data_IF_738766254870
#
_entry.id   IF_738766254870
#
_cell.length_a   1.000
_cell.length_b   1.000
_cell.length_c   1.000
_cell.angle_alpha   90.00
_cell.angle_beta   90.00
_cell.angle_gamma   90.00
#
_symmetry.space_group_name_H-M   'P 1'
#
loop_
_entity.id
_entity.type
_entity.pdbx_description
1 polymer ?
#
# COMPACT_ATOMS: atom_id res chain seq x y z
N UNK A 1 10.60 -7.01 9.09
CA UNK A 1 12.17 -6.25 8.17
C UNK A 1 13.02 -7.43 8.03
N UNK A 2 13.44 -8.40 8.70
CA UNK A 2 14.26 -9.26 8.34
C UNK A 2 14.23 -9.71 6.90
N UNK A 3 12.84 -10.28 6.51
CA UNK A 3 12.55 -10.54 5.19
C UNK A 3 12.87 -9.64 3.96
N UNK A 4 12.83 -8.39 4.34
CA UNK A 4 13.57 -7.38 3.35
C UNK A 4 14.80 -7.06 3.18
N UNK A 5 15.36 -7.19 4.44
CA UNK A 5 16.71 -7.08 4.43
C UNK A 5 17.61 -8.20 3.37
N UNK A 6 17.00 -9.67 4.08
CA UNK A 6 17.31 -11.00 3.43
C UNK A 6 17.10 -11.01 1.94
N UNK A 7 15.85 -10.29 1.36
CA UNK A 7 15.91 -9.92 -0.21
C UNK A 7 16.66 -9.16 -0.58
N UNK A 8 16.98 -7.86 -0.13
CA UNK A 8 18.23 -7.25 -0.54
C UNK A 8 19.53 -7.63 -0.60
N UNK A 9 19.69 -8.61 0.35
CA UNK A 9 21.24 -9.58 0.45
C UNK A 9 20.90 -10.29 -1.15
N UNK A 10 20.09 -10.58 -0.98
CA UNK A 10 19.92 -12.22 -2.16
C UNK A 10 19.47 -11.29 -3.50
N UNK A 11 19.81 -10.03 -3.51
CA UNK A 11 19.14 -9.56 -5.02
C UNK A 11 18.32 -10.11 -5.58
N UNK A 12 16.78 -10.26 -4.50
CA UNK A 12 15.91 -10.15 -5.54
C UNK A 12 14.99 -9.31 -6.38
N UNK A 13 14.52 -10.17 -7.47
CA UNK A 13 13.63 -9.83 -7.78
C UNK A 13 12.07 -9.60 -7.59
N UNK A 14 11.50 -8.06 -7.35
CA UNK A 14 10.19 -8.38 -6.87
C UNK A 14 8.85 -8.19 -8.04
N UNK A 15 9.46 -8.05 -9.64
CA UNK A 15 8.73 -8.03 -10.80
C UNK A 15 7.68 -9.22 -10.81
N UNK A 16 6.41 -8.92 -10.64
CA UNK A 16 5.43 -9.99 -10.90
C UNK A 16 4.63 -9.49 -11.76
N UNK A 17 3.51 -10.45 -12.63
CA UNK A 17 2.88 -9.93 -13.60
C UNK A 17 1.50 -9.69 -12.56
N UNK A 18 0.74 -8.55 -13.22
CA UNK A 18 -0.40 -7.63 -12.82
C UNK A 18 -0.93 -9.03 -12.28
N UNK A 19 -1.83 -8.95 -11.12
CA UNK A 19 -2.74 -10.65 -10.70
C UNK A 19 -3.93 -10.09 -11.22
N UNK A 20 -4.73 -11.08 -11.96
CA UNK A 20 -5.70 -10.65 -12.09
C UNK A 20 -7.05 -10.06 -11.32
N UNK A 21 -6.66 -10.39 -10.30
CA UNK A 21 -7.73 -10.02 -9.25
C UNK A 21 -7.43 -8.80 -8.78
N UNK A 22 -6.54 -7.96 -8.92
CA UNK A 22 -6.42 -6.14 -9.13
C UNK A 22 -6.53 -5.84 -10.41
N UNK A 23 -6.20 -6.44 -11.92
CA UNK A 23 -6.28 -5.47 -12.57
C UNK A 23 -6.02 -6.43 -13.84
N UNK A 24 -7.70 -6.36 -14.47
CA UNK A 24 -7.42 -7.38 -15.87
C UNK A 24 -6.49 -6.60 -17.11
N UNK A 25 -4.81 -6.81 -16.99
CA UNK A 25 -3.99 -6.42 -17.74
C UNK A 25 -3.93 -6.47 -19.40
N UNK A 26 -4.61 -7.97 -19.17
CA UNK A 26 -4.64 -8.50 -20.71
C UNK A 26 -5.78 -7.82 -21.41
N UNK A 27 -6.67 -7.37 -20.77
CA UNK A 27 -7.59 -6.38 -21.88
C UNK A 27 -7.32 -5.10 -22.01
N UNK A 28 -6.03 -4.80 -21.59
CA UNK A 28 -5.41 -3.43 -22.08
C UNK A 28 -4.42 -3.52 -22.53
N UNK A 29 -3.66 -4.01 -22.56
CA UNK A 29 -2.24 -4.83 -23.44
C UNK A 29 -2.10 -4.41 -24.87
N UNK A 30 -0.86 -3.29 -25.08
CA UNK A 30 -0.95 -3.47 -26.31
C UNK A 30 -0.05 -1.95 -26.69
N UNK A 31 -0.03 -1.63 -28.26
CA UNK A 31 1.23 -0.74 -28.51
C UNK A 31 0.16 0.55 -29.53
N UNK A 32 -1.54 0.29 -29.44
CA UNK A 32 -2.14 1.46 -29.83
C UNK A 32 -2.33 2.54 -28.54
N UNK A 33 -2.75 3.60 -29.29
CA UNK A 33 -3.29 4.49 -28.68
C UNK A 33 -4.16 4.00 -27.00
N UNK A 34 -4.44 4.47 -25.84
CA UNK A 34 -4.88 3.71 -24.96
C UNK A 34 -4.92 2.56 -24.58
N UNK A 35 -3.61 1.78 -24.58
CA UNK A 35 -3.26 1.10 -24.38
C UNK A 35 -1.45 0.87 -23.19
N UNK A 36 -1.76 0.02 -23.06
CA UNK A 36 -0.39 -0.58 -22.04
C UNK A 36 -0.04 -1.25 -22.21
N UNK A 37 1.79 -0.76 -22.48
CA UNK A 37 3.00 -2.00 -23.05
C UNK A 37 3.12 -2.67 -22.32
N UNK A 38 3.01 -2.39 -20.61
CA UNK A 38 3.94 -3.36 -19.63
C UNK A 38 2.95 -3.79 -19.14
N UNK A 39 3.13 -5.48 -18.98
CA UNK A 39 2.29 -5.87 -17.20
C UNK A 39 2.92 -6.20 -16.11
N UNK A 40 4.17 -5.91 -15.58
CA UNK A 40 4.70 -6.04 -14.47
C UNK A 40 5.18 -4.99 -13.92
N UNK A 41 4.67 -5.38 -12.46
CA UNK A 41 4.87 -4.14 -11.32
C UNK A 41 5.57 -5.53 -10.24
N UNK A 42 6.32 -4.76 -9.17
CA UNK A 42 5.79 -5.48 -7.89
C UNK A 42 4.94 -5.12 -7.09
N UNK A 43 4.31 -5.68 -6.15
CA UNK A 43 3.17 -5.52 -5.68
C UNK A 43 3.09 -6.21 -3.96
N UNK A 44 2.59 -4.88 -3.06
CA UNK A 44 2.19 -5.25 -1.78
C UNK A 44 1.62 -6.36 -1.66
N UNK A 45 1.71 -7.22 -0.98
CA UNK A 45 1.36 -8.69 -0.21
C UNK A 45 -0.11 -8.04 0.89
N UNK A 46 -0.73 -8.91 0.58
CA UNK A 46 -1.58 -8.47 2.19
C UNK A 46 -2.31 -6.83 2.00
N UNK A 47 -2.73 -6.22 0.61
CA UNK A 47 -2.98 -4.72 0.74
C UNK A 47 -4.43 -4.57 1.48
N UNK A 48 -4.80 -4.93 1.52
CA UNK A 48 -6.38 -5.04 2.31
C UNK A 48 -6.42 -5.20 3.56
N UNK A 49 -5.71 -6.27 4.25
CA UNK A 49 -5.27 -5.82 5.42
C UNK A 49 -5.04 -4.69 6.33
N UNK A 50 -6.17 -4.44 6.96
CA UNK A 50 -6.25 -3.13 8.51
C UNK A 50 -6.92 -3.57 9.54
N UNK A 51 -5.85 -3.41 10.72
CA UNK A 51 -6.85 -3.75 12.09
C UNK A 51 -7.35 -2.31 12.44
N UNK A 52 -8.29 -1.80 11.89
CA UNK A 52 -9.14 -0.94 12.12
C UNK A 52 -9.79 -0.89 13.92
N UNK A 53 -9.78 -1.72 14.06
CA UNK A 53 -10.39 -1.97 15.82
C UNK A 53 -8.87 -1.67 16.71
N UNK A 54 -8.05 -1.50 16.48
CA UNK A 54 -6.68 -1.23 17.26
C UNK A 54 -6.62 0.31 17.07
N UNK A 55 -6.98 0.69 15.99
CA UNK A 55 -7.13 2.14 16.06
C UNK A 55 -8.83 3.01 16.42
N UNK A 56 -9.71 1.96 16.73
CA UNK A 56 -10.79 2.60 17.22
C UNK A 56 -11.62 3.19 15.87
N UNK A 57 -11.48 2.83 15.08
CA UNK A 57 -11.99 3.55 13.88
C UNK A 57 -13.29 1.84 12.96
N UNK A 58 -14.18 2.51 13.10
CA UNK A 58 -15.34 1.87 12.78
C UNK A 58 -15.33 1.11 11.43
N UNK A 59 -15.71 0.17 10.97
CA UNK A 59 -15.74 -0.66 9.55
C UNK A 59 -16.00 0.05 8.38
N UNK A 60 -16.82 1.08 8.46
CA UNK A 60 -17.46 1.87 7.50
C UNK A 60 -16.59 2.60 6.96
N UNK A 61 -15.76 2.74 8.28
CA UNK A 61 -15.33 4.62 7.90
C UNK A 61 -13.34 3.77 7.54
N UNK A 62 -12.96 2.65 8.07
CA UNK A 62 -11.74 2.07 7.53
C UNK A 62 -12.39 1.48 5.98
N UNK A 63 -13.26 1.18 5.42
CA UNK A 63 -13.48 1.22 3.85
C UNK A 63 -13.64 2.19 3.05
N UNK A 64 -13.97 3.35 3.81
CA UNK A 64 -13.84 4.52 2.94
C UNK A 64 -12.73 5.19 3.13
N UNK A 65 -11.48 5.13 3.94
CA UNK A 65 -10.62 5.47 4.13
C UNK A 65 -9.09 5.17 2.81
N UNK A 66 -8.64 6.07 2.14
CA UNK A 66 -8.17 5.65 1.67
C UNK A 66 -6.64 4.66 2.03
N UNK A 67 -6.19 3.79 0.86
CA UNK A 67 -5.25 3.29 1.30
C UNK A 67 -3.96 3.31 1.59
N UNK A 68 -3.27 4.50 1.26
CA UNK A 68 -2.27 5.42 2.02
C UNK A 68 -2.89 5.97 3.39
N UNK A 69 -3.62 5.75 3.31
CA UNK A 69 -3.94 6.59 5.00
C UNK A 69 -3.83 5.53 5.88
N UNK A 70 -4.34 4.40 5.64
CA UNK A 70 -4.40 3.24 6.38
C UNK A 70 -3.26 2.97 6.46
N UNK A 71 -2.52 2.33 5.54
CA UNK A 71 -0.76 2.12 5.39
C UNK A 71 0.22 2.82 6.29
N UNK A 72 -0.28 4.59 6.62
CA UNK A 72 0.37 5.15 7.07
C UNK A 72 0.46 4.98 8.35
N UNK A 73 -1.10 4.63 9.09
CA UNK A 73 -0.92 5.07 10.77
C UNK A 73 -0.22 3.49 10.78
N UNK A 74 -0.54 2.61 10.57
CA UNK A 74 -0.42 0.99 10.61
C UNK A 74 1.56 0.87 10.72
N UNK A 75 1.95 2.35 9.71
CA UNK A 75 3.50 1.52 9.78
C UNK A 75 4.00 2.94 10.64
N UNK A 76 3.13 4.02 11.08
CA UNK A 76 3.47 4.93 12.04
C UNK A 76 3.82 3.89 13.66
N UNK A 77 2.33 3.48 13.75
CA UNK A 77 2.67 2.94 15.13
C UNK A 77 3.42 1.99 14.88
N UNK A 78 4.00 0.87 14.62
CA UNK A 78 5.09 -0.01 13.75
C UNK A 78 6.37 0.75 14.23
N UNK A 79 6.61 2.00 13.45
CA UNK A 79 7.72 2.49 13.78
C UNK A 79 8.30 2.87 15.20
N UNK A 80 7.25 3.23 15.62
CA UNK A 80 7.55 4.09 17.35
C UNK A 80 7.09 3.13 18.12
N UNK A 81 6.76 2.02 17.62
CA UNK A 81 6.92 0.98 18.76
C UNK A 81 8.45 0.05 18.39
N UNK A 82 9.24 -0.13 17.49
CA UNK A 82 10.25 -0.60 16.93
C UNK A 82 11.25 0.52 17.27
N UNK A 83 11.02 1.60 17.61
CA UNK A 83 11.90 2.59 18.17
C UNK A 83 12.16 2.58 19.47
N UNK A 84 10.87 2.01 20.75
CA UNK A 84 10.64 2.34 21.91
C UNK A 84 10.29 3.58 22.05
N UNK A 85 9.55 4.35 21.32
CA UNK A 85 9.16 5.94 21.50
C UNK A 85 8.01 6.00 22.24
N UNK A 86 7.69 6.70 23.67
CA UNK A 86 6.15 6.71 24.17
C UNK A 86 5.86 8.05 23.34
N UNK A 87 4.98 8.03 22.54
CA UNK A 87 4.18 9.20 22.00
C UNK A 87 3.22 10.18 22.47
N UNK A 88 2.40 9.05 23.58
CA UNK A 88 1.49 10.14 23.90
C UNK A 88 1.54 11.13 24.79
N UNK A 89 0.89 12.75 24.81
CA UNK A 89 0.85 13.15 24.92
C UNK A 89 2.53 14.14 24.87
N UNK A 90 3.09 13.86 24.07
CA UNK A 90 4.15 14.48 23.27
C UNK A 90 3.88 15.32 21.72
N UNK A 91 4.17 16.48 21.79
CA UNK A 91 3.78 17.20 20.66
C UNK A 91 5.09 16.53 19.73
N UNK A 92 4.50 14.99 18.76
CA UNK A 92 5.01 14.86 17.70
C UNK A 92 4.62 15.29 16.31
N UNK A 93 5.57 15.70 15.75
CA UNK A 93 5.14 16.10 14.42
C UNK A 93 4.88 15.06 13.09
N UNK A 94 3.91 14.87 12.31
CA UNK A 94 4.18 13.66 11.62
C UNK A 94 3.84 14.12 9.78
N UNK A 95 4.80 13.49 8.90
CA UNK A 95 5.17 14.09 7.61
C UNK A 95 5.09 12.85 6.81
N UNK A 96 3.64 13.27 6.02
CA UNK A 96 3.78 12.26 4.88
C UNK A 96 3.61 12.29 3.28
N UNK A 97 4.11 12.02 2.30
CA UNK A 97 3.98 11.85 0.86
C UNK A 97 2.63 11.05 0.58
N UNK A 98 1.10 11.91 -0.01
CA UNK A 98 0.49 11.15 -0.29
C UNK A 98 0.31 11.53 -2.13
N UNK A 99 -0.28 10.30 -2.50
CA UNK A 99 -0.37 10.39 -3.97
C UNK A 99 -2.01 10.32 -4.12
N UNK A 100 -2.69 11.27 -5.08
CA UNK A 100 -3.97 11.68 -5.40
C UNK A 100 -4.66 10.75 -5.51
N UNK A 101 -4.12 9.79 -6.43
CA UNK A 101 -4.70 8.35 -6.94
C UNK A 101 -4.52 7.31 -6.08
N UNK A 102 -6.05 7.09 -5.46
CA UNK A 102 -6.41 5.85 -4.76
C UNK A 102 -7.42 4.32 -5.68
N UNK A 103 -7.88 3.60 -4.62
CA UNK A 103 -8.49 2.87 -5.17
C UNK A 103 -9.60 2.97 -5.65
N UNK A 104 -10.26 4.06 -5.35
CA UNK A 104 -11.71 4.95 -5.32
C UNK A 104 -11.82 5.41 -6.26
N UNK A 105 -10.37 5.79 -7.55
CA UNK A 105 -10.26 6.69 -8.10
C UNK A 105 -10.19 6.36 -9.39
N UNK A 106 -10.45 4.77 -9.09
CA UNK A 106 -9.76 4.33 -10.91
C UNK A 106 -11.28 3.71 -11.42
N UNK A 107 -11.33 4.29 -12.42
CA UNK A 107 -12.43 3.93 -13.83
C UNK A 107 -12.26 2.61 -14.74
N UNK A 108 -13.14 1.30 -14.42
CA UNK A 108 -13.14 0.63 -15.51
C UNK A 108 -13.43 1.25 -16.75
N UNK A 109 -13.16 0.66 -18.14
CA UNK A 109 -13.33 1.04 -19.51
C UNK A 109 -15.04 0.92 -19.37
#
# INVERSE_FOLDING_TARGET
YKEFFEFLLNKGESYETVLPERFNIDAWKGHKLRQIVTQKGSFLKNLYQFDHVEFGITVADARAMALSTRKLVEHSLLSLLNAGIEYRGRNVGCYMSGVAFDIQSMADP
#
